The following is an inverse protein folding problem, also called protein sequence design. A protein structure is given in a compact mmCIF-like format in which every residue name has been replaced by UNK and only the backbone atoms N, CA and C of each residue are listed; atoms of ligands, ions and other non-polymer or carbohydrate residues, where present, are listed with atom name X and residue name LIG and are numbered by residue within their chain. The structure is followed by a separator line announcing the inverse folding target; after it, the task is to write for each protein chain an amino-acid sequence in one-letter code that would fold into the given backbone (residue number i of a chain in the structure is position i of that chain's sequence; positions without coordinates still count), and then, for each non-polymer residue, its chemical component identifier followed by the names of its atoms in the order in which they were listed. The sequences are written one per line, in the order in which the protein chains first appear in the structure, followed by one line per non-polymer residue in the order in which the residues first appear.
data_IF_669439959537
#
_entry.id   IF_669439959537
#
_cell.length_a   1.000
_cell.length_b   1.000
_cell.length_c   1.000
_cell.angle_alpha   90.00
_cell.angle_beta   90.00
_cell.angle_gamma   90.00
#
_symmetry.space_group_name_H-M   'P 1'
#
loop_
_entity.id
_entity.type
_entity.pdbx_description
1 polymer ?
#
# COMPACT_ATOMS: atom_id res chain seq x y z
N UNK A 1 3.95 12.45 21.22
CA UNK A 1 3.78 12.38 19.40
C UNK A 1 4.29 11.31 18.88
N UNK A 2 3.31 10.80 17.86
CA UNK A 2 3.39 9.24 17.30
C UNK A 2 4.57 9.73 15.91
N UNK A 3 5.54 9.23 15.71
CA UNK A 3 6.53 9.51 14.63
C UNK A 3 6.59 8.08 13.67
N UNK A 4 6.24 8.16 12.32
CA UNK A 4 6.56 6.97 11.56
C UNK A 4 7.77 6.51 11.67
N UNK A 5 8.04 5.23 11.54
CA UNK A 5 9.12 4.31 11.84
C UNK A 5 9.88 4.25 10.33
N UNK A 6 9.38 4.22 9.39
CA UNK A 6 9.82 4.68 8.05
C UNK A 6 10.19 5.80 7.37
N UNK A 7 9.51 7.12 7.52
CA UNK A 7 9.86 8.26 6.76
C UNK A 7 9.96 9.46 7.67
N UNK A 8 9.82 9.28 9.07
CA UNK A 8 10.13 9.94 10.28
C UNK A 8 8.46 11.38 10.30
N UNK A 9 7.72 10.83 9.53
CA UNK A 9 6.99 11.76 9.68
C UNK A 9 6.15 11.68 10.43
N UNK A 10 5.78 12.68 11.29
CA UNK A 10 4.46 12.96 12.06
C UNK A 10 2.86 12.80 12.34
N UNK A 11 2.66 13.19 10.85
CA UNK A 11 1.01 12.74 10.22
C UNK A 11 1.11 11.22 9.86
N UNK A 12 0.35 10.70 11.08
CA UNK A 12 -0.69 9.28 10.85
C UNK A 12 -2.23 9.41 11.68
N UNK A 13 -2.42 8.62 11.31
CA UNK A 13 -3.97 8.29 11.78
C UNK A 13 -4.40 7.02 12.54
N UNK A 14 -4.68 7.06 13.06
CA UNK A 14 -5.08 5.47 13.39
C UNK A 14 -6.05 4.56 12.52
N UNK A 15 -5.69 3.27 12.64
CA UNK A 15 -6.07 2.51 10.97
C UNK A 15 -6.72 1.08 11.49
N UNK A 16 -7.55 0.77 11.06
CA UNK A 16 -8.10 -0.79 11.48
C UNK A 16 -9.21 -1.24 10.39
N UNK A 17 -8.37 -2.11 9.80
CA UNK A 17 -9.44 -3.09 8.89
C UNK A 17 -9.59 -4.61 9.20
N UNK A 18 -9.69 -5.47 8.14
CA UNK A 18 -9.88 -7.03 8.34
C UNK A 18 -8.30 -7.73 8.24
N UNK A 19 -7.67 -6.82 7.86
CA UNK A 19 -5.54 -7.48 7.93
C UNK A 19 -5.06 -6.54 8.63
N UNK A 20 -5.11 -5.24 8.80
CA UNK A 20 -4.36 -4.58 9.45
C UNK A 20 -4.84 -3.49 10.82
N UNK A 21 -4.00 -3.60 11.71
CA UNK A 21 -4.91 -2.69 12.64
C UNK A 21 -3.17 -1.90 13.41
N UNK A 22 -3.56 -0.53 13.38
CA UNK A 22 -2.40 0.38 13.85
C UNK A 22 -2.48 1.53 13.39
N UNK A 23 -1.28 2.32 12.91
CA UNK A 23 -0.94 3.71 12.36
C UNK A 23 -0.81 4.05 11.21
N UNK A 24 -1.46 4.82 10.40
CA UNK A 24 -1.93 4.92 8.85
C UNK A 24 -0.42 6.25 8.61
N UNK A 25 0.67 5.78 8.10
CA UNK A 25 1.59 7.17 7.53
C UNK A 25 1.03 7.73 6.16
N UNK A 26 0.39 9.18 6.42
CA UNK A 26 -0.39 9.75 5.41
C UNK A 26 1.10 10.78 5.02
N UNK A 27 2.07 10.69 4.82
CA UNK A 27 2.81 11.75 4.17
C UNK A 27 3.15 11.13 2.84
N UNK A 28 3.51 11.59 1.86
CA UNK A 28 3.22 11.63 0.43
C UNK A 28 4.13 10.57 0.10
N UNK A 29 5.18 11.02 0.29
CA UNK A 29 6.61 10.16 -0.01
C UNK A 29 6.53 9.30 1.65
N UNK A 30 5.88 8.34 2.40
CA UNK A 30 6.32 7.74 3.39
C UNK A 30 6.17 6.31 2.27
N UNK A 31 7.39 5.44 2.65
CA UNK A 31 7.78 4.43 1.62
C UNK A 31 6.50 3.86 2.08
N UNK A 32 5.45 3.37 1.95
CA UNK A 32 4.54 1.86 1.85
C UNK A 32 4.86 1.46 0.30
N UNK A 33 5.51 1.68 -0.42
CA UNK A 33 5.62 0.93 -1.85
C UNK A 33 5.18 -0.17 -1.68
N UNK A 34 4.25 -0.56 -1.82
CA UNK A 34 3.90 -2.02 -2.45
C UNK A 34 3.92 -2.05 -3.77
N UNK A 35 5.48 -2.56 -4.16
CA UNK A 35 5.60 -3.01 -5.65
C UNK A 35 5.03 -4.17 -5.52
N UNK A 36 3.86 -3.82 -6.18
CA UNK A 36 2.93 -4.99 -6.50
C UNK A 36 3.95 -5.83 -7.22
N UNK A 37 4.13 -7.12 -6.61
CA UNK A 37 4.60 -8.46 -7.45
C UNK A 37 3.39 -8.77 -8.15
N UNK A 38 2.45 -7.80 -9.32
CA UNK A 38 2.34 -8.53 -10.17
C UNK A 38 3.40 -9.19 -10.97
N UNK A 39 3.15 -10.63 -10.89
CA UNK A 39 3.76 -11.27 -11.49
C UNK A 39 3.17 -10.74 -13.26
N UNK A 40 4.16 -10.72 -13.93
CA UNK A 40 3.78 -10.43 -15.15
C UNK A 40 2.82 -11.60 -15.89
N UNK A 41 2.51 -12.72 -15.33
CA UNK A 41 2.03 -14.23 -15.47
C UNK A 41 0.26 -13.49 -15.32
N UNK A 42 0.32 -12.69 -14.36
CA UNK A 42 -1.16 -12.84 -13.73
C UNK A 42 -2.45 -11.37 -14.31
N UNK A 43 -1.61 -10.49 -15.14
CA UNK A 43 -1.76 -9.95 -16.70
C UNK A 43 -2.24 -10.51 -17.58
N UNK A 44 -1.89 -11.80 -18.17
CA UNK A 44 -2.24 -12.41 -19.04
C UNK A 44 -3.70 -12.69 -19.21
N UNK A 45 -4.01 -12.66 -18.32
CA UNK A 45 -6.24 -13.26 -18.17
C UNK A 45 -6.87 -11.95 -19.09
N UNK A 46 -6.89 -10.92 -18.94
CA UNK A 46 -7.51 -10.18 -19.09
C UNK A 46 -7.36 -9.42 -20.71
N UNK A 47 -7.22 -10.38 -21.69
CA UNK A 47 -6.93 -10.10 -23.03
C UNK A 47 -7.24 -11.60 -24.27
N UNK A 48 -8.65 -11.58 -24.04
CA UNK A 48 -9.08 -12.56 -25.65
C UNK A 48 -10.31 -12.80 -25.31
N UNK A 49 -11.65 -11.64 -24.99
CA UNK A 49 -12.59 -11.89 -25.19
C UNK A 49 -13.55 -10.98 -26.59
N UNK A 50 -12.51 -10.76 -27.31
CA UNK A 50 -13.20 -9.92 -28.60
C UNK A 50 -12.98 -10.65 -30.29
N UNK A 51 -13.86 -11.76 -30.26
CA UNK A 51 -13.70 -12.47 -31.24
C UNK A 51 -15.20 -12.83 -31.20
#
# INVERSE_FOLDING_TARGET
MWTCPYCGGTHGLPFHDSQLDGMLCLEPDCGRFVESNADPDDLSEWDDTDL
#
